data_IF_072972526442
#
_entry.id   IF_072972526442
#
_cell.length_a   1.000
_cell.length_b   1.000
_cell.length_c   1.000
_cell.angle_alpha   90.00
_cell.angle_beta   90.00
_cell.angle_gamma   90.00
#
_symmetry.space_group_name_H-M   'P 1'
#
loop_
_entity.id
_entity.type
_entity.pdbx_description
1 polymer ?
#
# COMPACT_ATOMS: atom_id res chain seq x y z
N UNK A 1 3.70 16.62 -31.12
CA UNK A 1 2.29 16.00 -30.15
C UNK A 1 3.13 15.69 -28.86
N UNK A 2 3.15 16.54 -27.84
CA UNK A 2 4.04 16.30 -26.36
C UNK A 2 2.84 15.83 -25.70
N UNK A 3 2.84 14.24 -24.87
CA UNK A 3 2.27 13.56 -24.13
C UNK A 3 3.11 13.66 -22.49
N UNK A 4 2.53 15.12 -22.34
CA UNK A 4 3.56 15.60 -20.67
C UNK A 4 2.83 15.51 -19.50
N UNK A 5 3.86 14.73 -18.56
CA UNK A 5 3.37 14.31 -17.17
C UNK A 5 4.17 14.92 -16.40
N UNK A 6 3.72 16.13 -15.57
CA UNK A 6 3.86 16.94 -15.33
C UNK A 6 4.27 16.69 -13.38
N UNK A 7 5.13 16.50 -12.91
CA UNK A 7 5.34 16.58 -11.34
C UNK A 7 6.52 17.59 -10.49
N UNK A 8 6.26 17.01 -9.71
CA UNK A 8 7.34 17.75 -8.03
C UNK A 8 8.40 16.96 -8.16
N UNK A 9 9.96 17.80 -8.67
CA UNK A 9 11.06 16.60 -8.41
C UNK A 9 10.60 16.14 -6.58
N UNK A 10 10.86 14.50 -6.38
CA UNK A 10 10.80 13.73 -5.28
C UNK A 10 12.39 12.84 -5.62
N UNK A 11 12.55 12.68 -4.26
CA UNK A 11 13.43 11.62 -3.53
C UNK A 11 13.65 10.50 -4.21
N UNK A 12 14.68 9.99 -4.60
CA UNK A 12 14.88 8.17 -5.12
C UNK A 12 14.10 8.09 -5.83
N UNK A 13 13.02 8.85 -6.94
CA UNK A 13 11.96 8.54 -7.90
C UNK A 13 10.71 8.39 -7.16
N UNK A 14 10.84 9.34 -6.03
CA UNK A 14 9.31 9.41 -5.50
C UNK A 14 8.18 8.54 -5.19
N UNK A 15 7.07 8.97 -5.11
CA UNK A 15 5.97 7.61 -5.38
C UNK A 15 6.14 6.90 -6.67
N UNK A 16 5.20 5.87 -6.59
CA UNK A 16 4.66 4.83 -7.70
C UNK A 16 4.10 5.77 -8.86
N UNK A 17 3.24 6.48 -8.55
CA UNK A 17 2.41 7.50 -9.47
C UNK A 17 3.80 7.78 -10.58
N UNK A 18 4.84 8.23 -9.78
CA UNK A 18 5.69 8.95 -10.78
C UNK A 18 6.43 8.07 -12.21
N UNK A 19 6.83 6.57 -11.44
CA UNK A 19 6.71 5.32 -12.71
C UNK A 19 5.61 5.22 -13.56
N UNK A 20 4.09 5.02 -12.77
CA UNK A 20 3.03 5.05 -13.65
C UNK A 20 2.71 5.85 -14.89
N UNK A 21 3.22 7.52 -14.32
CA UNK A 21 2.59 8.77 -15.11
C UNK A 21 3.46 8.15 -16.73
N UNK A 22 5.00 8.00 -16.02
CA UNK A 22 6.24 8.04 -17.11
C UNK A 22 5.47 6.82 -18.14
N UNK A 23 5.19 5.79 -17.43
CA UNK A 23 4.86 4.69 -18.25
C UNK A 23 3.93 4.68 -19.36
N UNK A 24 2.41 5.49 -18.83
CA UNK A 24 1.65 5.88 -19.13
C UNK A 24 1.86 6.81 -20.15
N UNK A 25 2.62 7.80 -20.07
CA UNK A 25 3.07 8.54 -21.20
C UNK A 25 3.80 8.09 -22.60
N UNK A 26 4.57 7.22 -21.90
CA UNK A 26 5.14 6.02 -23.09
C UNK A 26 4.52 5.25 -24.45
N UNK A 27 3.40 4.69 -23.19
CA UNK A 27 2.61 3.84 -23.85
C UNK A 27 1.58 4.74 -24.38
N UNK A 28 1.27 6.22 -24.35
CA UNK A 28 0.06 7.04 -25.31
C UNK A 28 0.80 7.73 -26.57
N UNK A 29 2.13 7.51 -26.32
CA UNK A 29 2.93 7.97 -27.58
C UNK A 29 3.13 7.19 -28.10
N UNK A 30 3.62 5.78 -27.73
CA UNK A 30 3.50 4.38 -28.39
C UNK A 30 2.24 4.45 -29.45
N UNK A 31 1.13 4.38 -28.70
CA UNK A 31 -0.09 4.74 -29.22
C UNK A 31 -0.79 5.56 -30.45
N UNK A 32 -0.05 6.78 -30.66
CA UNK A 32 -0.36 7.92 -31.27
C UNK A 32 0.99 7.55 -32.76
N UNK A 33 1.88 7.05 -32.16
CA UNK A 33 2.38 6.96 -33.00
C UNK A 33 3.95 7.89 -33.56
N UNK A 34 4.52 8.32 -34.11
CA UNK A 34 5.83 8.76 -34.38
C UNK A 34 5.74 10.28 -34.07
N UNK A 35 4.83 11.34 -34.65
CA UNK A 35 4.43 12.48 -34.00
C UNK A 35 4.03 12.83 -32.76
N UNK A 36 4.18 11.47 -31.87
CA UNK A 36 4.02 11.84 -30.50
C UNK A 36 5.27 11.68 -29.29
N UNK A 37 5.58 12.56 -28.60
CA UNK A 37 6.56 12.59 -27.69
C UNK A 37 6.37 12.30 -26.39
N UNK A 38 7.05 11.20 -25.47
CA UNK A 38 6.25 11.30 -24.39
C UNK A 38 7.52 12.03 -23.44
N UNK A 39 7.24 12.92 -22.09
CA UNK A 39 7.96 14.23 -21.55
C UNK A 39 7.30 14.31 -20.14
N UNK A 40 8.51 13.87 -19.48
CA UNK A 40 8.53 14.30 -17.82
C UNK A 40 8.81 15.09 -17.96
N UNK A 41 7.99 16.65 -17.52
CA UNK A 41 8.57 17.57 -16.75
C UNK A 41 8.70 17.50 -15.13
N UNK A 42 10.03 17.58 -14.43
CA UNK A 42 9.72 17.74 -13.50
C UNK A 42 10.35 19.24 -13.00
N UNK A 43 9.23 19.67 -11.77
CA UNK A 43 8.62 21.14 -11.55
C UNK A 43 8.97 21.39 -10.45
N UNK A 44 9.98 22.15 -9.93
CA UNK A 44 9.74 22.65 -8.23
C UNK A 44 8.78 23.89 -7.94
N UNK A 45 7.96 24.02 -8.70
CA UNK A 45 6.98 25.04 -7.77
C UNK A 45 5.74 23.68 -7.54
N UNK A 46 6.19 22.75 -7.72
CA UNK A 46 5.04 21.80 -7.50
C UNK A 46 5.31 21.19 -6.21
N UNK A 47 7.11 21.31 -5.60
CA UNK A 47 7.66 20.80 -4.34
C UNK A 47 6.87 21.05 -2.92
N UNK A 48 6.77 19.51 -2.35
CA UNK A 48 5.84 19.67 -1.44
C UNK A 48 6.66 18.84 -0.08
N UNK A 49 6.48 19.44 0.88
CA UNK A 49 7.46 18.53 2.05
C UNK A 49 7.64 16.90 1.60
N UNK A 50 6.20 16.28 1.28
CA UNK A 50 6.30 14.92 1.08
C UNK A 50 7.45 14.02 0.03
N UNK A 51 7.33 15.29 -1.01
CA UNK A 51 8.48 14.79 -2.14
C UNK A 51 9.95 14.44 -1.92
N UNK A 52 10.13 15.00 -0.85
CA UNK A 52 11.65 14.83 0.25
C UNK A 52 11.78 13.77 1.29
N UNK A 53 10.84 12.65 1.09
CA UNK A 53 10.81 11.97 1.75
C UNK A 53 10.66 9.96 0.90
N UNK A 54 11.58 9.80 1.60
CA UNK A 54 11.20 7.98 0.85
C UNK A 54 9.86 7.52 1.62
N UNK A 55 9.29 6.63 0.58
CA UNK A 55 8.27 6.25 1.00
C UNK A 55 8.20 4.77 0.96
N UNK A 56 8.23 4.13 2.07
CA UNK A 56 9.05 2.82 2.30
C UNK A 56 7.55 2.10 2.99
N UNK A 57 7.47 1.03 2.96
CA UNK A 57 6.67 -0.38 4.26
C UNK A 57 7.47 -1.00 5.03
N UNK A 58 7.37 -0.80 5.94
CA UNK A 58 8.37 -1.71 7.43
C UNK A 58 7.41 -3.15 7.10
N UNK A 59 8.39 -4.37 7.95
CA UNK A 59 7.92 -5.64 8.10
C UNK A 59 6.81 -6.02 8.44
N UNK A 60 6.07 -4.40 9.29
CA UNK A 60 4.97 -5.22 10.06
C UNK A 60 3.42 -4.40 8.83
N UNK A 61 4.01 -4.52 7.55
CA UNK A 61 3.16 -3.50 6.79
C UNK A 61 2.78 -2.70 6.71
N UNK A 62 3.49 -1.46 8.04
CA UNK A 62 2.66 -0.29 8.16
C UNK A 62 3.83 0.62 6.64
N UNK A 63 2.86 1.74 6.23
CA UNK A 63 4.02 2.87 5.42
C UNK A 63 4.40 3.70 6.19
N UNK A 64 6.10 3.96 5.86
CA UNK A 64 7.33 4.46 6.62
C UNK A 64 7.48 5.78 5.93
N UNK A 65 7.74 6.90 6.33
CA UNK A 65 8.01 8.25 5.50
C UNK A 65 9.33 8.55 6.32
N UNK A 66 10.63 8.40 5.90
CA UNK A 66 11.96 8.57 6.18
C UNK A 66 12.38 10.34 5.65
N UNK A 67 12.39 10.98 6.09
CA UNK A 67 13.21 12.38 6.02
C UNK A 67 14.47 11.85 5.41
N UNK A 68 14.16 12.67 3.97
CA UNK A 68 15.71 13.96 3.42
C UNK A 68 16.13 14.91 4.00
N UNK A 69 17.27 15.24 3.62
CA UNK A 69 17.79 16.49 3.72
C UNK A 69 16.50 18.05 3.38
N UNK A 70 16.62 19.18 4.67
CA UNK A 70 15.65 20.09 4.09
C UNK A 70 16.07 20.88 2.92
N UNK A 71 17.58 21.08 2.37
CA UNK A 71 18.01 21.37 1.37
C UNK A 71 17.95 20.52 0.45
N UNK A 72 17.62 19.44 0.21
CA UNK A 72 17.67 18.03 -0.77
C UNK A 72 18.65 17.50 -1.03
N UNK A 73 19.74 18.05 -0.08
CA UNK A 73 21.25 17.42 -0.48
C UNK A 73 21.93 17.14 0.24
N UNK A 74 22.18 15.79 0.41
CA UNK A 74 23.01 14.97 1.05
C UNK A 74 24.28 14.88 1.10
N UNK A 75 25.17 15.44 2.21
CA UNK A 75 26.15 14.97 2.97
C UNK A 75 26.85 13.27 2.87
N UNK A 76 27.96 12.89 2.64
CA UNK A 76 27.99 11.46 2.56
C UNK A 76 27.62 10.67 3.75
N UNK A 77 27.28 11.36 5.01
CA UNK A 77 27.17 10.52 6.73
C UNK A 77 25.67 10.69 6.30
N UNK A 78 25.05 11.89 6.14
CA UNK A 78 23.56 11.79 5.72
C UNK A 78 23.21 10.63 4.52
N UNK A 79 23.27 10.93 3.67
CA UNK A 79 23.26 9.37 2.38
C UNK A 79 23.49 8.06 2.98
N UNK A 80 24.79 7.93 3.88
CA UNK A 80 24.52 6.56 4.25
C UNK A 80 23.73 6.19 5.77
N UNK A 81 23.25 7.58 6.01
CA UNK A 81 22.44 7.18 7.36
C UNK A 81 21.25 6.83 7.05
N UNK A 82 20.44 7.51 6.07
CA UNK A 82 19.39 7.34 5.30
C UNK A 82 19.34 6.25 4.90
N UNK A 83 20.14 5.33 4.01
CA UNK A 83 19.91 4.39 3.07
C UNK A 83 20.28 3.47 4.48
N UNK A 84 21.49 3.43 5.68
CA UNK A 84 20.97 1.99 6.31
C UNK A 84 19.62 2.61 7.18
N UNK A 85 18.74 3.10 7.57
CA UNK A 85 17.68 3.80 8.18
C UNK A 85 16.20 3.06 6.77
N UNK A 86 16.81 3.40 5.84
CA UNK A 86 15.68 2.79 4.66
C UNK A 86 15.69 1.09 4.92
N UNK A 87 16.86 0.42 4.42
CA UNK A 87 16.85 -0.91 4.77
C UNK A 87 16.69 -2.06 5.99
N UNK A 88 17.04 -1.23 6.99
CA UNK A 88 16.58 -1.10 8.45
C UNK A 88 14.81 -1.23 9.02
N UNK A 89 14.38 -0.50 8.55
CA UNK A 89 12.94 -0.16 8.39
C UNK A 89 11.87 -0.94 7.55
N UNK A 90 12.64 -1.37 6.34
CA UNK A 90 11.75 -2.38 5.37
C UNK A 90 12.33 -3.59 5.52
N UNK A 91 11.14 -4.76 5.45
CA UNK A 91 11.33 -6.31 5.59
C UNK A 91 12.66 -6.47 4.72
N UNK A 92 13.48 -7.66 5.15
CA UNK A 92 14.59 -7.96 4.60
C UNK A 92 14.54 -8.55 3.57
N UNK A 93 15.12 -8.05 2.61
CA UNK A 93 15.15 -8.38 0.94
C UNK A 93 16.87 -8.51 0.59
N UNK A 94 17.04 -9.42 0.25
CA UNK A 94 18.77 -9.56 -0.83
C UNK A 94 18.77 -8.02 -1.40
N UNK A 95 17.79 -7.32 -2.12
CA UNK A 95 17.77 -6.80 -3.14
C UNK A 95 17.81 -5.23 -2.42
N UNK A 96 16.94 -5.11 -1.20
CA UNK A 96 16.76 -3.88 -0.64
C UNK A 96 17.93 -2.71 -0.55
N UNK A 97 19.33 -3.23 0.11
CA UNK A 97 20.71 -2.24 -0.38
C UNK A 97 21.04 -2.05 -1.48
N UNK A 98 20.91 -2.73 -2.36
CA UNK A 98 21.46 -2.50 -3.42
C UNK A 98 20.29 -1.24 -4.30
N UNK A 99 19.27 -1.83 -4.24
CA UNK A 99 18.03 -1.09 -4.33
C UNK A 99 18.02 0.40 -3.82
N UNK A 100 18.29 0.50 -2.45
CA UNK A 100 18.44 2.07 -1.93
C UNK A 100 20.12 2.77 -2.02
N UNK A 101 21.08 2.21 -2.20
CA UNK A 101 22.03 2.84 -3.15
C UNK A 101 21.94 3.26 -4.16
N UNK A 102 21.63 2.25 -5.38
CA UNK A 102 21.22 2.52 -6.73
C UNK A 102 20.18 3.87 -6.61
N UNK A 103 19.03 4.00 -6.26
CA UNK A 103 18.24 5.47 -6.26
C UNK A 103 18.07 6.42 -5.27
N UNK A 104 19.23 6.30 -4.15
CA UNK A 104 19.26 7.77 -3.47
C UNK A 104 20.68 8.58 -4.63
N UNK A 105 20.53 9.57 -4.57
CA UNK A 105 21.40 10.69 -5.14
C UNK A 105 22.50 10.51 -4.30
N UNK A 106 23.64 10.81 -5.04
CA UNK A 106 25.02 10.98 -4.72
C UNK A 106 24.81 11.84 -3.58
N UNK A 107 25.89 12.55 -3.08
CA UNK A 107 26.35 13.15 -1.77
C UNK A 107 26.70 14.73 -2.62
N UNK A 108 26.70 15.42 -2.11
CA UNK A 108 26.35 17.09 -3.10
C UNK A 108 25.47 17.18 -4.06
N UNK A 109 24.74 15.99 -4.99
CA UNK A 109 24.22 16.42 -6.26
C UNK A 109 22.70 17.29 -5.49
N UNK A 110 22.82 18.13 -6.98
CA UNK A 110 21.13 19.16 -6.68
C UNK A 110 19.78 18.10 -6.90
N UNK A 111 18.83 18.08 -6.35
CA UNK A 111 17.97 17.20 -5.94
C UNK A 111 17.32 16.91 -7.75
N UNK A 112 17.15 18.02 -7.92
CA UNK A 112 16.26 18.19 -9.57
C UNK A 112 17.23 17.34 -10.46
N UNK A 113 18.49 17.80 -10.27
CA UNK A 113 19.21 17.09 -11.34
C UNK A 113 19.57 15.39 -11.72
N UNK A 114 19.92 15.47 -10.62
CA UNK A 114 20.32 14.06 -9.85
C UNK A 114 18.73 13.04 -10.18
N UNK A 115 17.50 13.82 -9.89
CA UNK A 115 16.29 13.07 -10.16
C UNK A 115 15.92 13.32 -11.58
N UNK A 116 16.51 13.79 -12.88
CA UNK A 116 16.11 14.27 -14.19
C UNK A 116 17.48 12.73 -14.22
N UNK A 117 18.61 12.76 -14.21
CA UNK A 117 18.93 12.21 -14.04
C UNK A 117 18.91 10.71 -14.23
N UNK A 118 18.14 10.08 -12.86
CA UNK A 118 17.56 9.06 -12.64
C UNK A 118 16.48 8.70 -13.51
N UNK A 119 15.69 9.30 -13.83
CA UNK A 119 14.63 8.54 -14.96
C UNK A 119 15.05 9.23 -16.21
N UNK A 120 16.23 9.36 -16.79
CA UNK A 120 17.08 9.37 -17.83
C UNK A 120 17.88 7.78 -18.21
N UNK A 121 18.14 7.88 -16.68
CA UNK A 121 18.50 6.20 -17.13
C UNK A 121 17.77 4.97 -17.33
N UNK A 122 16.28 5.34 -16.75
CA UNK A 122 15.52 4.05 -16.12
C UNK A 122 14.73 4.21 -17.17
N UNK A 123 14.23 5.00 -18.17
CA UNK A 123 13.43 5.71 -19.11
C UNK A 123 13.57 6.04 -20.57
N UNK A 124 15.07 6.45 -20.20
CA UNK A 124 15.81 7.46 -21.32
C UNK A 124 15.50 6.60 -23.02
N UNK A 125 16.54 5.33 -22.38
CA UNK A 125 16.72 4.36 -23.94
C UNK A 125 15.04 3.96 -24.30
N UNK A 126 14.14 4.39 -23.60
CA UNK A 126 12.67 3.61 -23.54
C UNK A 126 11.64 4.63 -24.77
N UNK A 127 12.52 6.10 -24.56
CA UNK A 127 12.26 6.98 -25.34
C UNK A 127 11.81 8.21 -24.71
N UNK A 128 11.89 8.40 -22.82
CA UNK A 128 11.21 9.04 -22.42
C UNK A 128 12.13 10.42 -22.15
N UNK A 129 11.94 11.87 -22.52
CA UNK A 129 12.07 12.87 -22.67
C UNK A 129 12.02 13.38 -21.20
N UNK A 130 13.32 14.12 -20.43
CA UNK A 130 12.99 14.81 -19.42
C UNK A 130 13.54 15.83 -19.30
N UNK A 131 12.68 16.91 -18.94
CA UNK A 131 12.91 18.28 -18.78
C UNK A 131 12.66 18.61 -17.17
N UNK A 132 13.40 19.79 -16.81
CA UNK A 132 13.53 20.05 -15.69
C UNK A 132 13.24 21.78 -15.54
N UNK A 133 12.37 22.09 -14.74
CA UNK A 133 11.96 23.76 -14.48
C UNK A 133 12.43 23.99 -12.62
N UNK A 134 13.14 24.63 -12.81
CA UNK A 134 13.39 24.98 -11.29
C UNK A 134 12.55 26.49 -10.83
N UNK A 135 12.55 26.36 -9.42
CA UNK A 135 11.43 27.74 -9.08
C UNK A 135 12.04 28.88 -9.28
N UNK A 136 10.71 29.60 -9.74
CA UNK A 136 10.89 30.71 -10.36
C UNK A 136 11.20 31.01 -12.08
N UNK A 137 11.73 29.47 -12.58
CA UNK A 137 11.39 30.01 -14.29
C UNK A 137 10.18 30.46 -14.20
N UNK A 138 10.70 31.67 -15.65
CA UNK A 138 10.29 33.24 -16.13
C UNK A 138 9.30 31.95 -17.58
N UNK A 139 7.73 32.31 -17.56
CA UNK A 139 6.96 31.90 -18.50
C UNK A 139 6.29 30.83 -18.33
N UNK A 140 5.09 30.58 -18.61
CA UNK A 140 3.96 29.14 -18.52
C UNK A 140 5.19 28.12 -18.01
N UNK A 141 4.57 26.90 -17.60
CA UNK A 141 4.76 25.21 -18.00
C UNK A 141 4.95 25.29 -19.42
N UNK A 142 5.42 24.45 -20.12
CA UNK A 142 5.52 23.99 -21.77
C UNK A 142 3.78 22.90 -22.01
N UNK A 143 3.73 23.31 -22.86
CA UNK A 143 2.42 22.69 -23.57
C UNK A 143 2.48 21.13 -23.60
N UNK A 144 1.28 20.63 -23.09
CA UNK A 144 1.43 19.57 -23.59
C UNK A 144 0.05 18.82 -22.92
N UNK A 145 -0.15 17.33 -23.30
CA UNK A 145 -1.70 16.80 -23.10
C UNK A 145 -0.85 15.53 -22.04
N UNK A 146 -1.74 15.76 -20.96
CA UNK A 146 -1.58 14.95 -19.86
C UNK A 146 -1.74 13.03 -20.66
N UNK A 147 -1.30 12.37 -19.92
CA UNK A 147 -1.25 10.97 -20.14
C UNK A 147 -2.76 10.47 -19.56
N UNK A 148 -3.78 9.79 -20.21
CA UNK A 148 -4.59 8.86 -19.20
C UNK A 148 -3.42 8.29 -18.53
N UNK A 149 -4.13 8.04 -16.90
CA UNK A 149 -3.24 7.42 -15.82
C UNK A 149 -4.95 6.74 -14.73
N UNK A 150 -4.11 5.59 -15.30
CA UNK A 150 -5.10 4.20 -14.39
C UNK A 150 -4.46 4.64 -13.44
N UNK A 151 -5.43 3.81 -12.23
CA UNK A 151 -4.80 3.35 -10.90
C UNK A 151 -4.08 2.08 -10.94
N UNK A 152 -2.30 2.14 -11.03
CA UNK A 152 -2.04 0.95 -10.92
C UNK A 152 -1.74 0.41 -9.98
N UNK A 153 -2.01 -0.89 -9.40
CA UNK A 153 -1.22 -1.55 -8.46
C UNK A 153 -0.41 -2.85 -8.39
N UNK A 154 0.56 -2.92 -8.08
CA UNK A 154 2.01 -3.59 -8.66
C UNK A 154 2.05 -4.99 -7.50
N UNK A 155 1.77 -5.74 -8.02
CA UNK A 155 2.07 -7.38 -7.16
C UNK A 155 3.56 -7.54 -7.44
N UNK A 156 4.23 -8.05 -6.34
CA UNK A 156 5.46 -8.99 -6.10
C UNK A 156 5.47 -10.47 -5.93
N UNK A 157 6.40 -11.46 -6.25
CA UNK A 157 5.75 -12.35 -5.76
C UNK A 157 4.85 -13.16 -4.10
N UNK A 158 5.64 -12.60 -3.55
CA UNK A 158 5.02 -12.43 -2.00
C UNK A 158 3.73 -12.43 -2.35
N UNK A 159 3.24 -11.26 -2.67
CA UNK A 159 1.72 -10.79 -2.86
C UNK A 159 0.85 -12.22 -3.08
N UNK A 160 1.24 -12.53 -4.48
CA UNK A 160 0.60 -13.38 -5.22
C UNK A 160 0.82 -14.82 -4.71
N UNK A 161 1.74 -15.56 -4.06
CA UNK A 161 2.01 -16.12 -3.24
C UNK A 161 1.09 -16.72 -2.00
N UNK A 162 1.16 -15.38 -1.16
CA UNK A 162 0.32 -14.77 0.00
C UNK A 162 -1.16 -15.36 -0.82
N UNK A 163 -1.56 -14.57 -1.42
CA UNK A 163 -2.83 -14.49 -2.25
C UNK A 163 -3.65 -16.10 -2.44
N UNK A 164 -2.74 -16.66 -3.71
CA UNK A 164 -3.01 -18.27 -3.37
C UNK A 164 -3.01 -18.97 -2.60
N UNK A 165 -2.14 -18.65 -1.51
CA UNK A 165 -1.91 -19.74 0.19
C UNK A 165 -3.62 -19.15 0.51
N UNK A 166 -4.10 -18.26 0.42
CA UNK A 166 -5.41 -17.50 1.15
C UNK A 166 -6.39 -17.91 0.00
N UNK A 167 -6.56 -18.32 -1.49
CA UNK A 167 -7.50 -18.31 -2.12
C UNK A 167 -8.27 -17.06 -2.25
N UNK A 168 -7.28 -16.33 -2.62
CA UNK A 168 -8.38 -15.14 -2.80
C UNK A 168 -7.30 -14.43 -3.83
N UNK A 169 -8.45 -13.99 -5.61
CA UNK A 169 -7.96 -13.37 -6.26
C UNK A 169 -7.50 -11.89 -6.06
N UNK A 170 -6.92 -11.51 -6.76
CA UNK A 170 -5.55 -10.35 -6.70
C UNK A 170 -6.79 -8.84 -6.78
N UNK A 171 -7.64 -9.09 -7.59
CA UNK A 171 -8.82 -7.67 -7.42
C UNK A 171 -9.64 -7.76 -6.62
N UNK A 172 -10.40 -8.93 -5.41
CA UNK A 172 -10.70 -9.04 -4.49
C UNK A 172 -9.74 -8.43 -2.98
N UNK A 173 -8.26 -8.35 -3.75
CA UNK A 173 -7.63 -8.23 -2.24
C UNK A 173 -7.36 -6.67 -2.02
N UNK A 174 -7.95 -5.86 -3.61
CA UNK A 174 -8.47 -4.64 -3.09
C UNK A 174 -9.18 -3.99 -2.34
N UNK A 175 -10.62 -4.33 -1.99
CA UNK A 175 -11.41 -4.08 -1.18
C UNK A 175 -11.03 -4.02 0.17
N UNK A 176 -9.57 -3.58 0.35
CA UNK A 176 -9.06 -3.38 1.84
C UNK A 176 -9.05 -4.34 2.99
N UNK A 177 -8.07 -4.06 3.89
CA UNK A 177 -7.47 -4.65 5.34
C UNK A 177 -8.99 -5.79 5.17
N UNK A 178 -9.99 -4.39 6.09
CA UNK A 178 -10.89 -5.14 6.80
C UNK A 178 -12.10 -6.40 5.58
N UNK A 179 -12.02 -6.49 4.45
CA UNK A 179 -12.65 -6.54 4.03
C UNK A 179 -11.98 -8.49 3.68
N UNK A 180 -10.66 -7.96 3.28
CA UNK A 180 -10.14 -9.16 3.48
C UNK A 180 -10.25 -10.33 4.40
N UNK A 181 -9.60 -9.11 6.47
CA UNK A 181 -9.92 -9.87 7.02
C UNK A 181 -11.02 -10.37 7.34
N UNK A 182 -12.61 -9.68 7.13
CA UNK A 182 -13.94 -10.63 6.71
C UNK A 182 -13.96 -11.78 6.44
N UNK A 183 -13.53 -11.88 5.16
CA UNK A 183 -13.36 -12.97 4.17
C UNK A 183 -12.44 -14.39 4.30
N UNK A 184 -11.71 -13.76 5.03
CA UNK A 184 -10.40 -14.61 5.98
C UNK A 184 -10.29 -15.33 7.11
N UNK A 185 -11.41 -14.66 7.77
CA UNK A 185 -11.83 -15.15 9.27
C UNK A 185 -12.94 -16.34 9.13
N UNK A 186 -12.73 -17.97 9.21
CA UNK A 186 -13.31 -18.50 9.11
C UNK A 186 -14.51 -18.19 10.32
N UNK A 187 -15.56 -19.22 9.95
CA UNK A 187 -16.80 -18.99 11.00
C UNK A 187 -16.10 -20.07 11.77
N UNK A 188 -17.36 -19.53 13.47
CA UNK A 188 -16.48 -20.31 14.41
C UNK A 188 -17.02 -21.92 14.30
N UNK A 189 -16.29 -22.70 14.94
CA UNK A 189 -16.65 -24.20 14.11
C UNK A 189 -17.68 -24.55 14.95
N UNK A 190 -18.65 -25.22 14.08
CA UNK A 190 -20.10 -25.15 14.47
C UNK A 190 -20.66 -25.97 15.73
N UNK A 191 -19.99 -26.62 16.38
CA UNK A 191 -20.11 -27.03 17.60
C UNK A 191 -19.87 -25.98 18.61
N UNK A 192 -18.91 -25.26 18.89
CA UNK A 192 -18.54 -24.49 19.74
C UNK A 192 -19.66 -22.87 18.89
N UNK A 193 -19.95 -22.90 17.74
CA UNK A 193 -21.06 -21.62 17.91
C UNK A 193 -22.96 -22.32 18.57
N UNK A 194 -22.80 -23.16 17.94
CA UNK A 194 -24.03 -23.88 18.59
C UNK A 194 -24.17 -23.97 20.11
N UNK A 195 -22.88 -24.34 20.71
CA UNK A 195 -22.55 -23.86 22.32
C UNK A 195 -22.87 -22.91 22.97
N UNK A 196 -22.57 -21.32 22.08
CA UNK A 196 -22.42 -20.37 22.51
C UNK A 196 -23.87 -19.96 22.76
N UNK A 197 -24.93 -20.67 21.44
CA UNK A 197 -26.11 -20.19 21.38
C UNK A 197 -26.85 -20.73 22.11
N UNK A 198 -26.73 -22.09 22.32
CA UNK A 198 -27.28 -22.84 23.61
C UNK A 198 -26.79 -22.45 25.17
N UNK A 199 -25.65 -21.64 25.35
CA UNK A 199 -25.35 -20.71 26.38
C UNK A 199 -26.38 -19.36 26.72
N UNK A 200 -26.28 -19.26 25.83
CA UNK A 200 -26.95 -17.69 25.73
C UNK A 200 -28.48 -18.11 26.58
N UNK A 201 -29.05 -19.01 25.44
CA UNK A 201 -30.65 -19.12 25.94
C UNK A 201 -30.95 -20.06 27.07
N UNK A 202 -29.83 -20.96 27.66
CA UNK A 202 -29.74 -21.38 28.74
C UNK A 202 -30.17 -20.74 30.08
N UNK A 203 -28.69 -19.20 30.01
CA UNK A 203 -28.68 -18.47 30.36
C UNK A 203 -30.20 -17.22 30.67
N UNK A 204 -30.55 -17.40 29.55
CA UNK A 204 -31.95 -16.48 29.62
C UNK A 204 -32.93 -17.11 30.49
N UNK A 205 -32.66 -18.21 29.76
CA UNK A 205 -34.10 -19.40 30.63
C UNK A 205 -34.03 -19.00 31.90
N UNK A 206 -32.64 -19.71 32.62
CA UNK A 206 -32.55 -19.84 33.87
C UNK A 206 -32.92 -18.68 34.81
N UNK A 207 -31.99 -17.31 33.90
CA UNK A 207 -32.44 -16.16 34.51
C UNK A 207 -34.02 -15.47 34.54
N UNK A 208 -34.84 -15.52 33.52
CA UNK A 208 -36.19 -15.57 33.54
C UNK A 208 -37.00 -16.65 34.55
N UNK A 209 -36.98 -17.44 35.43
CA UNK A 209 -36.99 -18.46 36.24
C UNK A 209 -36.99 -18.07 37.46
N UNK A 210 -35.92 -17.71 37.49
CA UNK A 210 -35.27 -16.85 39.19
C UNK A 210 -36.25 -15.76 38.81
N UNK A 211 -36.03 -14.54 38.16
CA UNK A 211 -37.01 -13.75 38.11
C UNK A 211 -38.61 -13.90 38.77
N UNK A 212 -39.01 -14.80 38.14
CA UNK A 212 -40.05 -15.29 38.75
C UNK A 212 -40.24 -15.73 40.06
N UNK A 213 -39.23 -16.22 40.45
CA UNK A 213 -39.67 -16.91 41.67
C UNK A 213 -38.94 -15.67 42.66
N UNK A 214 -38.14 -14.92 42.48
CA UNK A 214 -38.28 -13.77 43.74
C UNK A 214 -38.89 -12.90 43.83
N UNK A 215 -40.04 -12.71 42.33
CA UNK A 215 -41.11 -12.25 42.70
C UNK A 215 -42.42 -12.65 43.64
N UNK A 216 -42.28 -13.95 43.40
CA UNK A 216 -43.30 -14.74 43.85
C UNK A 216 -43.10 -14.84 45.48
N UNK A 217 -42.10 -15.24 45.53
CA UNK A 217 -41.43 -15.68 46.85
C UNK A 217 -40.66 -14.70 47.77
N UNK A 218 -39.92 -14.13 47.16
CA UNK A 218 -39.07 -12.78 48.06
C UNK A 218 -39.10 -11.55 47.21
N UNK A 219 -40.06 -10.84 47.27
CA UNK A 219 -39.55 -9.62 46.63
C UNK A 219 -38.17 -8.78 47.12
N UNK A 220 -38.35 -8.43 48.22
CA UNK A 220 -36.39 -7.74 48.97
C UNK A 220 -36.13 -8.14 48.27
N UNK A 221 -35.74 -9.38 47.26
CA UNK A 221 -34.40 -9.61 47.13
C UNK A 221 -34.27 -8.95 45.57
N UNK A 222 -35.23 -8.70 44.88
CA UNK A 222 -35.54 -8.20 43.49
C UNK A 222 -34.40 -7.00 42.99
N UNK A 223 -33.78 -6.24 43.90
CA UNK A 223 -32.51 -5.46 43.77
C UNK A 223 -30.94 -5.95 43.66
N UNK A 224 -30.88 -7.30 44.84
CA UNK A 224 -29.87 -8.51 44.37
C UNK A 224 -30.15 -9.04 42.87
N UNK A 225 -31.00 -9.84 43.19
CA UNK A 225 -31.48 -10.41 41.27
C UNK A 225 -31.22 -10.03 40.16
N UNK A 226 -31.43 -8.10 40.09
CA UNK A 226 -31.17 -7.50 39.21
C UNK A 226 -29.98 -6.81 38.89
N UNK A 227 -29.12 -7.06 40.30
CA UNK A 227 -27.19 -7.16 39.95
C UNK A 227 -26.95 -8.36 39.45
N UNK A 228 -27.29 -9.85 40.02
CA UNK A 228 -26.98 -10.87 39.37
C UNK A 228 -26.86 -11.03 38.18
N UNK A 229 -28.54 -10.83 37.48
CA UNK A 229 -28.56 -10.40 35.76
C UNK A 229 -27.53 -10.11 34.89
N UNK A 230 -27.48 -8.66 35.60
CA UNK A 230 -26.62 -7.59 34.73
C UNK A 230 -24.80 -8.66 34.60
N UNK A 231 -24.78 -8.99 35.93
CA UNK A 231 -23.22 -9.41 36.13
C UNK A 231 -23.47 -10.82 35.31
N UNK A 232 -24.02 -11.68 35.41
CA UNK A 232 -24.10 -12.92 33.84
C UNK A 232 -23.90 -12.36 32.79
N UNK A 233 -25.01 -11.88 32.21
CA UNK A 233 -25.08 -11.11 31.26
C UNK A 233 -23.77 -10.54 30.64
N UNK A 234 -23.01 -9.93 31.49
CA UNK A 234 -22.00 -8.96 31.40
C UNK A 234 -20.34 -10.38 31.19
N UNK A 235 -20.64 -11.14 32.20
CA UNK A 235 -19.46 -12.54 32.10
C UNK A 235 -19.70 -12.77 30.89
N UNK A 236 -21.01 -12.99 30.15
CA UNK A 236 -21.45 -14.21 28.59
C UNK A 236 -21.33 -13.17 27.75
N UNK A 237 -20.77 -12.30 27.72
CA UNK A 237 -20.79 -11.11 26.83
C UNK A 237 -18.73 -11.11 26.76
N UNK A 238 -18.25 -11.12 27.70
CA UNK A 238 -16.79 -10.53 27.96
C UNK A 238 -16.60 -12.52 27.60
N UNK A 239 -17.60 -13.45 27.68
CA UNK A 239 -16.66 -14.71 27.42
C UNK A 239 -16.96 -14.91 25.56
N UNK A 240 -18.06 -14.52 25.09
CA UNK A 240 -17.84 -14.21 23.73
C UNK A 240 -16.92 -13.89 22.90
N UNK A 241 -16.64 -12.49 23.88
CA UNK A 241 -15.42 -11.47 22.69
C UNK A 241 -14.39 -12.13 23.25
N UNK A 242 -13.46 -13.41 24.34
CA UNK A 242 -12.51 -13.78 24.31
C UNK A 242 -12.62 -14.63 23.43
N UNK A 243 -13.32 -15.82 23.26
CA UNK A 243 -13.79 -16.56 22.01
C UNK A 243 -13.63 -16.11 21.02
N UNK A 244 -14.47 -14.81 20.30
CA UNK A 244 -14.16 -13.83 19.55
C UNK A 244 -12.71 -13.34 19.02
N UNK A 245 -11.78 -13.34 19.79
CA UNK A 245 -10.56 -12.85 19.77
C UNK A 245 -9.79 -14.13 19.85
N UNK A 246 -9.83 -14.92 20.48
CA UNK A 246 -9.28 -16.51 20.62
C UNK A 246 -9.32 -16.74 18.99
N UNK A 247 -10.01 -16.85 18.03
CA UNK A 247 -10.78 -17.53 16.67
C UNK A 247 -10.32 -16.23 15.79
N UNK A 248 -9.74 -15.06 16.25
CA UNK A 248 -9.26 -13.97 15.67
C UNK A 248 -7.68 -14.35 15.53
N UNK A 249 -7.15 -14.50 16.88
CA UNK A 249 -6.05 -14.43 17.36
C UNK A 249 -4.99 -15.70 17.09
N UNK A 250 -5.82 -16.95 16.79
CA UNK A 250 -5.35 -18.22 16.80
C UNK A 250 -4.48 -18.08 15.18
N UNK A 251 -4.59 -17.45 14.04
CA UNK A 251 -4.09 -17.06 12.99
C UNK A 251 -3.13 -15.31 13.26
N UNK A 252 -2.84 -15.53 14.37
CA UNK A 252 -1.39 -14.32 14.44
C UNK A 252 -0.55 -14.03 13.53
N UNK A 253 0.10 -15.10 13.49
CA UNK A 253 0.87 -15.04 11.99
C UNK A 253 0.06 -14.52 10.97
N UNK A 254 -1.43 -15.18 10.59
CA UNK A 254 -2.11 -14.88 9.27
C UNK A 254 -2.12 -13.47 9.08
N UNK A 255 -2.78 -13.11 10.46
CA UNK A 255 -3.42 -11.87 10.92
C UNK A 255 -2.29 -10.25 10.42
N UNK A 256 -0.73 -10.65 11.03
CA UNK A 256 0.15 -10.32 10.81
C UNK A 256 0.70 -9.85 8.77
N UNK A 257 0.55 -10.92 8.29
CA UNK A 257 0.65 -11.39 7.42
C UNK A 257 -0.23 -10.52 6.20
N UNK A 258 -1.64 -11.00 6.87
CA UNK A 258 -2.84 -10.34 5.61
C UNK A 258 -2.36 -8.71 6.03
N UNK A 259 -2.26 -7.95 7.24
CA UNK A 259 -1.80 -6.94 7.08
C UNK A 259 -1.01 -6.52 6.33
N UNK A 260 0.11 -7.15 5.99
CA UNK A 260 1.16 -6.74 5.47
C UNK A 260 0.88 -6.69 3.86
N UNK A 261 -0.08 -8.00 3.59
CA UNK A 261 -0.42 -8.02 2.10
C UNK A 261 -1.24 -6.78 1.72
N UNK A 262 -2.57 -6.55 2.61
CA UNK A 262 -3.35 -5.16 2.78
C UNK A 262 -2.67 -3.97 2.26
N UNK A 263 -1.66 -3.43 3.34
CA UNK A 263 -1.29 -2.45 3.68
C UNK A 263 0.31 -2.56 2.54
N UNK A 264 0.80 -3.12 1.63
CA UNK A 264 1.51 -3.70 0.28
C UNK A 264 0.67 -3.33 -0.65
N UNK A 265 -0.69 -3.60 -1.09
CA UNK A 265 -1.48 -3.39 -2.05
C UNK A 265 -2.40 -2.21 -2.40
N UNK A 266 -2.87 -1.47 -0.73
CA UNK A 266 -3.48 -0.50 -0.46
C UNK A 266 -2.81 -0.03 0.56
N UNK A 267 -2.14 0.71 0.98
CA UNK A 267 -1.43 1.37 1.94
C UNK A 267 -2.30 2.74 3.03
N UNK A 268 -2.93 2.37 4.03
CA UNK A 268 -3.72 3.17 4.68
C UNK A 268 -5.27 3.20 3.65
N UNK A 269 -5.74 2.32 3.30
CA UNK A 269 -6.99 2.26 2.17
C UNK A 269 -6.84 2.45 1.16
N UNK A 270 -5.65 3.88 0.71
CA UNK A 270 -5.51 4.74 -0.55
C UNK A 270 -5.07 3.72 -1.61
N UNK A 271 -4.70 4.60 -2.48
CA UNK A 271 -4.15 3.70 -3.91
C UNK A 271 -2.17 3.48 -3.49
N UNK A 272 -2.41 2.28 -3.98
CA UNK A 272 -0.95 1.71 -3.88
C UNK A 272 -0.05 3.36 -4.50
N UNK A 273 0.10 3.68 -5.39
CA UNK A 273 1.07 4.77 -6.02
C UNK A 273 1.40 6.08 -5.50
N UNK A 274 -0.10 6.00 -4.84
CA UNK A 274 0.15 7.52 -3.44
C UNK A 274 1.29 7.11 -2.48
N UNK A 275 0.77 5.95 -1.54
CA UNK A 275 1.53 5.69 -0.48
C UNK A 275 2.79 4.97 -0.40
N UNK A 276 3.24 4.45 -1.49
CA UNK A 276 4.28 3.77 -1.64
C UNK A 276 4.97 4.25 -2.52
N UNK A 277 6.69 3.99 -2.36
CA UNK A 277 7.80 4.62 -3.32
C UNK A 277 8.31 3.75 -4.29
N UNK A 278 8.86 4.15 -5.45
CA UNK A 278 9.71 3.45 -6.33
C UNK A 278 10.81 2.40 -5.95
N UNK A 279 11.65 3.04 -4.87
CA UNK A 279 12.14 2.15 -3.74
C UNK A 279 11.32 0.83 -3.18
N UNK A 280 10.57 1.46 -2.70
CA UNK A 280 9.71 0.10 -2.17
C UNK A 280 9.41 -0.94 -3.26
N UNK A 281 8.36 -0.80 -4.52
CA UNK A 281 8.37 -1.38 -5.55
C UNK A 281 9.57 -2.36 -5.96
N UNK A 282 10.82 -1.76 -6.01
CA UNK A 282 12.01 -2.29 -6.43
C UNK A 282 12.54 -3.35 -5.04
N UNK A 283 12.59 -2.88 -3.97
CA UNK A 283 12.91 -3.99 -3.32
C UNK A 283 12.13 -5.20 -2.75
N UNK A 284 10.75 -4.88 -2.65
CA UNK A 284 10.42 -5.38 -2.25
C UNK A 284 9.26 -6.89 -3.04
N UNK A 285 8.84 -5.92 -4.21
CA UNK A 285 7.85 -5.93 -5.45
C UNK A 285 8.82 -7.20 -6.08
N UNK A 286 10.02 -6.77 -6.40
CA UNK A 286 10.73 -7.20 -7.27
C UNK A 286 10.51 -6.50 -8.86
N UNK A 287 9.93 -5.44 -8.70
CA UNK A 287 10.15 -4.60 -9.57
C UNK A 287 11.33 -4.43 -10.48
N UNK A 288 11.95 -4.51 -11.85
CA UNK A 288 13.18 -4.62 -12.29
C UNK A 288 13.21 -3.38 -12.95
N UNK A 289 14.13 -2.64 -12.60
CA UNK A 289 14.08 -1.23 -12.70
C UNK A 289 15.11 -1.28 -14.26
N UNK A 290 15.98 -2.29 -14.51
CA UNK A 290 16.62 -2.55 -16.17
C UNK A 290 15.47 -2.81 -17.45
N UNK A 291 14.28 -3.27 -16.83
CA UNK A 291 13.34 -3.78 -17.93
C UNK A 291 12.15 -3.09 -17.98
N UNK A 292 12.00 -1.63 -17.36
CA UNK A 292 11.06 -0.87 -17.37
C UNK A 292 10.07 -0.90 -18.93
N UNK A 293 11.24 -0.84 -19.78
CA UNK A 293 10.71 -1.16 -21.08
C UNK A 293 9.43 -2.12 -21.74
N UNK A 294 9.83 -2.92 -20.89
CA UNK A 294 8.66 -4.25 -20.89
C UNK A 294 7.44 -4.13 -20.40
N UNK A 295 7.10 -3.05 -19.54
CA UNK A 295 5.98 -2.99 -18.96
C UNK A 295 4.98 -2.18 -20.10
N UNK A 296 5.87 -1.27 -21.15
CA UNK A 296 5.07 -0.21 -21.58
C UNK A 296 4.13 -0.90 -22.74
N UNK A 297 4.35 -2.63 -23.52
CA UNK A 297 3.00 -2.86 -24.20
C UNK A 297 1.87 -2.94 -23.08
N UNK A 298 1.86 -3.78 -22.15
CA UNK A 298 0.78 -4.17 -20.93
C UNK A 298 0.17 -2.37 -20.87
N UNK A 299 0.99 -1.38 -20.79
CA UNK A 299 0.25 -0.35 -20.64
C UNK A 299 -0.52 0.35 -21.64
N UNK A 300 0.01 0.02 -22.93
CA UNK A 300 -0.59 0.72 -23.75
C UNK A 300 -2.19 -0.24 -24.09
N UNK A 301 -2.27 -1.61 -23.80
CA UNK A 301 -3.66 -2.17 -23.98
C UNK A 301 -4.08 -2.08 -22.56
N UNK A 302 -4.11 -1.06 -21.53
CA UNK A 302 -4.84 -0.85 -20.87
C UNK A 302 -5.21 0.51 -20.29
N UNK A 303 -4.17 1.59 -20.85
CA UNK A 303 -4.78 3.15 -20.76
C UNK A 303 -6.04 3.61 -20.72
N UNK A 304 -7.05 2.69 -20.84
CA UNK A 304 -8.37 3.26 -21.23
C UNK A 304 -9.28 2.74 -20.10
N UNK A 305 -8.58 2.08 -19.15
CA UNK A 305 -9.12 1.25 -17.85
C UNK A 305 -8.79 2.43 -16.82
N UNK A 306 -9.56 2.31 -15.97
CA UNK A 306 -9.85 2.76 -14.71
C UNK A 306 -8.65 2.50 -13.18
N UNK A 307 -8.49 1.46 -14.07
CA UNK A 307 -7.50 0.69 -12.80
C UNK A 307 -6.94 -0.67 -13.56
N UNK A 308 -5.40 -0.52 -13.19
CA UNK A 308 -4.46 -1.87 -13.78
C UNK A 308 -4.04 -2.55 -12.71
N UNK A 309 -4.01 -3.89 -12.40
CA UNK A 309 -2.89 -4.84 -11.72
C UNK A 309 -1.98 -5.22 -12.44
N UNK A 310 -1.07 -4.79 -12.01
CA UNK A 310 0.50 -5.66 -12.41
C UNK A 310 1.22 -6.04 -11.48
N UNK A 311 1.48 -7.63 -12.51
CA UNK A 311 2.74 -8.39 -12.03
C UNK A 311 4.36 -7.75 -12.24
N UNK A 312 4.74 -7.20 -10.97
CA UNK A 312 6.14 -6.52 -11.42
C UNK A 312 7.28 -7.33 -11.97
N UNK A 313 7.65 -9.07 -11.85
CA UNK A 313 8.53 -9.33 -12.12
C UNK A 313 8.02 -9.95 -13.48
N UNK A 314 7.00 -10.05 -13.70
CA UNK A 314 6.58 -10.36 -15.31
C UNK A 314 6.22 -8.87 -16.40
N UNK A 315 5.85 -7.97 -15.72
CA UNK A 315 5.59 -6.52 -16.05
C UNK A 315 4.21 -6.90 -17.21
N UNK A 316 3.13 -7.60 -16.51
CA UNK A 316 1.92 -8.55 -17.35
C UNK A 316 1.11 -7.66 -16.17
N UNK A 317 0.14 -7.23 -16.86
CA UNK A 317 -1.46 -6.60 -16.75
C UNK A 317 -2.13 -8.12 -16.31
N UNK A 318 -2.92 -8.08 -14.95
CA UNK A 318 -3.62 -9.07 -14.66
C UNK A 318 -4.79 -8.33 -15.25
N UNK A 319 -5.68 -9.73 -15.50
CA UNK A 319 -7.62 -9.19 -15.03
C UNK A 319 -8.02 -9.44 -13.92
#
# INVERSE_FOLDING_TARGET
MRILFRHAPSLAGGPLRLLNGCLAALAEARRRGGDAEAVLLLDEELLRPLDRKLLLIDAQGNPVRLPGPENGRFDSAGRAALAAAAVDAMPPTAEAAAVVDRLLPAPGAEPLAAEAELWRELLGPAGLWVETRPAGAAGPPPAGEPPPLPEATWFGPRHLEALARFGVEPAAALAGEESLRAALTPPPPVRLAAALDELDRASDRILAELEQAVQEEEPALFGAWCRLRREVRRSTKAFHRRVDRSLRNRDGIRGSRLRALAQGLRPLDGPQQDGLGLVAAAALFGLDLDRLEEAIPSWQAALDQDRILVEAAAFRVMA
#
